data_IF_827309280955
#
_entry.id   IF_827309280955
#
_cell.length_a   1.000
_cell.length_b   1.000
_cell.length_c   1.000
_cell.angle_alpha   90.00
_cell.angle_beta   90.00
_cell.angle_gamma   90.00
#
_symmetry.space_group_name_H-M   'P 1'
#
loop_
_entity.id
_entity.type
_entity.pdbx_description
1 polymer ?
#
# COMPACT_ATOMS: atom_id res chain seq x y z
N UNK A 1 18.94 15.66 -12.85
CA UNK A 1 18.74 15.95 -11.95
C UNK A 1 17.55 15.72 -10.75
N UNK A 2 16.77 15.08 -11.83
CA UNK A 2 14.97 15.05 -10.89
C UNK A 2 15.40 14.00 -9.82
N UNK A 3 15.77 12.48 -10.20
CA UNK A 3 15.71 11.28 -9.54
C UNK A 3 16.59 11.65 -8.14
N UNK A 4 17.50 12.32 -7.99
CA UNK A 4 18.06 13.06 -6.41
C UNK A 4 16.65 13.69 -5.35
N UNK A 5 16.45 14.56 -6.07
CA UNK A 5 15.25 15.43 -5.46
C UNK A 5 13.49 14.35 -4.87
N UNK A 6 13.49 13.52 -6.10
CA UNK A 6 12.35 13.06 -5.43
C UNK A 6 12.32 11.73 -4.71
N UNK A 7 14.48 10.97 -4.33
CA UNK A 7 14.70 10.34 -3.25
C UNK A 7 14.83 11.11 -2.01
N UNK A 8 15.01 12.27 -1.76
CA UNK A 8 14.71 13.30 -0.65
C UNK A 8 13.36 13.15 -0.06
N UNK A 9 12.53 13.52 -0.84
CA UNK A 9 11.15 13.54 -0.92
C UNK A 9 10.14 12.29 -0.26
N UNK A 10 10.77 11.52 -0.52
CA UNK A 10 10.30 10.13 -0.15
C UNK A 10 10.70 9.29 1.02
N UNK A 11 11.89 9.93 1.27
CA UNK A 11 13.17 10.04 2.49
C UNK A 11 12.26 10.56 3.68
N UNK A 12 12.21 11.56 3.01
CA UNK A 12 11.75 12.64 4.35
C UNK A 12 9.99 12.12 4.90
N UNK A 13 9.35 12.09 3.70
CA UNK A 13 7.81 11.13 4.07
C UNK A 13 8.13 10.07 5.26
N UNK A 14 8.86 8.93 4.61
CA UNK A 14 9.16 7.78 5.23
C UNK A 14 9.87 8.33 6.82
N UNK A 15 10.50 9.50 7.20
CA UNK A 15 10.65 9.71 8.46
C UNK A 15 9.68 10.18 9.06
N UNK A 16 8.37 10.91 8.28
CA UNK A 16 7.13 11.57 8.74
C UNK A 16 6.61 9.82 9.33
N UNK A 17 6.33 9.79 9.09
CA UNK A 17 5.38 8.13 8.90
C UNK A 17 6.27 7.14 10.19
N UNK A 18 7.27 7.71 10.36
CA UNK A 18 8.46 6.33 11.31
C UNK A 18 7.92 7.41 12.64
N UNK A 19 8.16 8.52 12.35
CA UNK A 19 7.23 9.54 13.51
C UNK A 19 5.66 9.61 13.79
N UNK A 20 5.17 8.71 13.46
CA UNK A 20 3.57 8.93 13.77
C UNK A 20 2.89 10.10 13.07
N UNK A 21 3.46 10.86 12.17
CA UNK A 21 3.52 12.08 12.02
C UNK A 21 2.74 12.26 10.57
N UNK A 22 0.92 11.38 10.85
CA UNK A 22 0.46 11.13 9.70
C UNK A 22 -0.45 12.53 9.03
N UNK A 23 -0.30 13.23 9.44
CA UNK A 23 -1.05 14.72 9.18
C UNK A 23 -0.36 15.73 9.14
N UNK A 24 1.15 15.74 8.92
CA UNK A 24 2.07 16.86 9.21
C UNK A 24 2.23 17.58 7.79
N UNK A 25 2.05 18.90 7.50
CA UNK A 25 2.10 19.48 6.23
C UNK A 25 2.60 18.82 5.07
N UNK A 26 4.40 18.53 5.53
CA UNK A 26 5.20 17.49 4.53
C UNK A 26 4.04 16.33 3.94
N UNK A 27 2.94 15.93 4.94
CA UNK A 27 2.82 14.53 4.38
C UNK A 27 1.43 15.21 3.47
N UNK A 28 1.02 16.12 4.07
CA UNK A 28 -0.36 16.27 3.61
C UNK A 28 -0.43 17.39 2.05
N UNK A 29 1.06 17.67 2.10
CA UNK A 29 1.56 18.20 0.28
C UNK A 29 2.16 17.35 0.02
N UNK A 30 2.65 16.05 0.13
CA UNK A 30 2.88 15.17 -0.34
C UNK A 30 1.69 14.50 -1.24
N UNK A 31 0.64 13.78 -0.56
CA UNK A 31 -0.39 13.14 -0.74
C UNK A 31 -1.56 14.13 -1.57
N UNK A 32 -1.36 15.48 -1.33
CA UNK A 32 -1.89 16.21 -2.28
C UNK A 32 -1.68 16.37 -3.99
N UNK A 33 -0.56 15.33 -4.25
CA UNK A 33 -0.46 14.86 -5.47
C UNK A 33 -0.82 13.79 -5.96
N UNK A 34 -1.74 13.57 -6.84
CA UNK A 34 -2.09 12.39 -7.55
C UNK A 34 -0.75 11.49 -7.32
N UNK A 35 -1.35 10.17 -6.38
CA UNK A 35 -0.07 8.74 -6.42
C UNK A 35 -0.82 8.28 -5.30
N UNK A 36 -0.79 6.87 -5.96
CA UNK A 36 -1.25 5.05 -5.02
C UNK A 36 -0.19 4.91 -4.30
N UNK A 37 1.20 5.36 -4.46
CA UNK A 37 2.36 4.75 -3.79
C UNK A 37 2.37 5.45 -2.10
N UNK A 38 2.46 6.82 -2.44
CA UNK A 38 2.28 7.59 -1.09
C UNK A 38 1.68 7.36 -0.04
N UNK A 39 0.23 7.60 -0.62
CA UNK A 39 -1.01 7.11 -0.32
C UNK A 39 -1.03 5.83 0.85
N UNK A 40 -0.54 4.07 -0.05
CA UNK A 40 -0.50 2.89 0.23
C UNK A 40 0.17 3.22 1.51
N UNK A 41 1.38 3.93 1.27
CA UNK A 41 2.38 3.62 2.37
C UNK A 41 1.83 4.05 3.62
N UNK A 42 1.27 5.71 3.55
CA UNK A 42 0.72 6.14 4.76
C UNK A 42 -0.38 4.93 5.27
N UNK A 43 -1.28 4.38 4.43
CA UNK A 43 -2.13 3.32 4.83
C UNK A 43 -1.70 2.23 5.61
N UNK A 44 -0.37 1.69 5.24
CA UNK A 44 0.28 0.61 5.78
C UNK A 44 0.98 1.31 7.54
N UNK A 45 1.30 2.49 8.06
CA UNK A 45 1.55 3.04 9.07
C UNK A 45 0.36 3.33 9.91
N UNK A 46 -0.70 3.44 9.13
CA UNK A 46 -2.18 3.81 10.03
C UNK A 46 -2.29 2.33 10.21
N UNK A 47 -2.18 1.72 9.28
CA UNK A 47 -2.98 -0.04 9.76
C UNK A 47 -1.89 -0.66 11.04
N UNK A 48 -0.55 -0.45 10.89
CA UNK A 48 0.44 -0.56 12.42
C UNK A 48 0.08 -0.09 13.45
N UNK A 49 -0.43 1.62 13.51
CA UNK A 49 -0.63 2.09 14.15
C UNK A 49 -2.36 1.77 15.05
N UNK A 50 -3.21 0.86 14.12
CA UNK A 50 -4.51 0.62 14.37
C UNK A 50 -5.28 1.87 14.19
N UNK A 51 -5.03 2.34 12.79
CA UNK A 51 -5.88 3.28 12.41
C UNK A 51 -6.89 2.65 11.32
N UNK A 52 -7.30 1.89 11.52
CA UNK A 52 -7.99 1.64 10.62
C UNK A 52 -9.12 2.02 9.63
N UNK A 53 -9.67 3.00 9.80
CA UNK A 53 -10.72 3.79 9.12
C UNK A 53 -9.68 4.74 8.33
N UNK A 54 -8.80 5.30 9.18
CA UNK A 54 -7.98 6.38 8.13
C UNK A 54 -7.28 5.77 6.94
N UNK A 55 -6.63 4.01 7.26
CA UNK A 55 -5.59 3.14 6.78
C UNK A 55 -6.68 2.79 5.14
N UNK A 56 -8.11 2.76 5.52
CA UNK A 56 -8.96 1.81 4.40
C UNK A 56 -9.23 3.60 3.59
N UNK A 57 -9.36 4.53 4.12
CA UNK A 57 -9.57 5.67 3.20
C UNK A 57 -8.60 5.98 2.25
N UNK A 58 -7.25 6.26 2.78
CA UNK A 58 -6.14 6.11 1.80
C UNK A 58 -5.63 4.94 0.72
N UNK A 59 -5.90 3.64 1.31
CA UNK A 59 -6.39 2.44 -0.23
C UNK A 59 -6.97 3.14 -1.06
N UNK A 60 -8.54 3.74 -0.47
CA UNK A 60 -9.69 4.01 -1.48
C UNK A 60 -8.88 5.25 -2.12
N UNK A 61 -8.28 5.93 -1.89
CA UNK A 61 -7.77 7.48 -2.70
C UNK A 61 -6.40 6.44 -3.72
N UNK A 62 -5.96 5.32 -3.19
CA UNK A 62 -5.04 5.01 -3.94
C UNK A 62 -5.30 3.84 -4.91
N UNK A 63 -6.27 3.39 -5.19
CA UNK A 63 -6.99 2.52 -6.05
C UNK A 63 -7.64 3.73 -6.91
N UNK A 64 -8.12 4.49 -6.59
CA UNK A 64 -8.78 5.85 -7.67
C UNK A 64 -7.91 6.71 -8.60
N UNK A 65 -6.08 6.85 -8.00
CA UNK A 65 -5.03 6.86 -8.57
C UNK A 65 -4.50 5.96 -9.67
N UNK A 66 -4.69 4.56 -9.39
CA UNK A 66 -3.45 3.39 -9.33
C UNK A 66 -4.32 2.34 -9.54
N UNK A 67 -5.58 1.87 -9.66
CA UNK A 67 -5.67 0.83 -9.25
C UNK A 67 -5.26 -0.19 -10.77
N UNK A 68 -5.37 -0.07 -11.64
CA UNK A 68 -4.31 -0.57 -12.79
C UNK A 68 -2.85 -1.29 -12.79
N UNK A 69 -2.48 -1.00 -11.45
CA UNK A 69 -0.89 -1.55 -11.52
C UNK A 69 -1.79 -2.76 -10.28
N UNK A 70 -0.65 -3.22 -10.68
CA UNK A 70 -0.21 -4.85 -9.77
C UNK A 70 -0.01 -4.61 -8.67
N UNK A 71 1.07 -3.67 -8.46
CA UNK A 71 1.50 -3.58 -7.05
C UNK A 71 0.40 -2.71 -6.11
N UNK A 72 -0.26 -1.55 -7.11
CA UNK A 72 -0.99 -1.16 -5.85
C UNK A 72 -2.45 -2.34 -5.94
N UNK A 73 -2.70 -2.81 -6.65
CA UNK A 73 -3.91 -3.29 -6.24
C UNK A 73 -3.18 -4.55 -5.18
N UNK A 74 -1.95 -5.34 -5.13
CA UNK A 74 -1.57 -6.16 -4.60
C UNK A 74 -1.13 -5.58 -2.50
N UNK A 75 -0.84 -4.45 -2.81
CA UNK A 75 -0.85 -3.68 -1.66
C UNK A 75 -1.84 -3.56 -1.00
N UNK A 76 -3.05 -2.74 -1.75
CA UNK A 76 -4.28 -2.68 -1.33
C UNK A 76 -4.51 -3.96 -0.51
N UNK A 77 -4.95 -4.90 -1.18
CA UNK A 77 -5.31 -5.78 -0.69
C UNK A 77 -4.44 -6.87 0.33
N UNK A 78 -3.10 -6.26 0.90
CA UNK A 78 -2.59 -6.66 2.30
C UNK A 78 -2.82 -5.81 3.38
N UNK A 79 -3.82 -4.81 3.02
CA UNK A 79 -3.90 -3.80 4.17
C UNK A 79 -5.63 -3.79 4.15
N UNK A 80 -6.25 -3.88 3.45
CA UNK A 80 -7.48 -4.32 3.37
C UNK A 80 -7.79 -5.16 4.17
N UNK A 81 -7.06 -6.87 4.04
CA UNK A 81 -7.17 -7.55 4.95
C UNK A 81 -6.83 -7.80 6.55
N UNK A 82 -5.55 -6.76 6.40
CA UNK A 82 -4.84 -6.59 8.01
C UNK A 82 -6.08 -5.34 8.42
N UNK A 83 -6.71 -4.63 7.91
CA UNK A 83 -7.43 -3.84 8.30
C UNK A 83 -9.20 -4.50 8.43
N UNK A 84 -9.58 -5.75 8.24
CA UNK A 84 -10.45 -6.58 8.53
C UNK A 84 -11.61 -6.46 7.14
N UNK A 85 -10.91 -5.60 5.93
CA UNK A 85 -12.21 -5.87 5.25
C UNK A 85 -11.59 -6.75 3.60
N UNK A 86 -11.98 -8.34 4.24
CA UNK A 86 -11.37 -9.21 3.86
C UNK A 86 -11.78 -9.31 2.59
N UNK A 87 -13.36 -9.22 2.29
CA UNK A 87 -13.85 -9.13 1.06
C UNK A 87 -13.06 -8.71 0.15
N UNK A 88 -13.05 -6.99 0.34
CA UNK A 88 -12.33 -6.13 -0.54
C UNK A 88 -11.09 -6.57 -1.08
N UNK A 89 -10.29 -7.10 -0.01
CA UNK A 89 -8.79 -7.40 -0.03
C UNK A 89 -8.45 -8.98 -0.80
N UNK A 90 -9.49 -9.74 -0.97
CA UNK A 90 -9.46 -11.03 -1.88
C UNK A 90 -9.67 -10.44 -3.32
N UNK A 91 -10.46 -9.29 -3.63
CA UNK A 91 -11.11 -8.74 -5.07
C UNK A 91 -9.91 -8.26 -5.28
N UNK A 92 -8.88 -7.42 -4.51
CA UNK A 92 -7.82 -6.57 -4.80
C UNK A 92 -6.82 -7.45 -5.28
N UNK A 93 -6.51 -8.99 -4.46
CA UNK A 93 -5.30 -9.59 -5.15
C UNK A 93 -5.86 -10.62 -6.22
N UNK A 94 -7.40 -10.83 -6.20
CA UNK A 94 -7.05 -11.43 -7.34
C UNK A 94 -7.64 -10.41 -8.77
N UNK A 95 -7.91 -9.27 -8.73
CA UNK A 95 -7.33 -8.43 -9.66
C UNK A 95 -5.85 -7.67 -9.98
N UNK A 96 -4.89 -7.88 -9.05
CA UNK A 96 -3.76 -8.31 -9.12
C UNK A 96 -3.18 -9.20 -9.61
N UNK A 97 -3.71 -10.45 -9.80
CA UNK A 97 -3.01 -11.60 -9.88
C UNK A 97 -3.89 -11.52 -11.72
N UNK A 98 -4.89 -10.86 -12.23
CA UNK A 98 -5.31 -10.37 -13.41
C UNK A 98 -4.38 -9.67 -14.24
N UNK A 99 -3.91 -8.78 -13.48
CA UNK A 99 -3.16 -7.32 -13.79
C UNK A 99 -1.54 -8.29 -14.33
N UNK A 100 -0.82 -9.08 -13.81
CA UNK A 100 0.38 -9.44 -14.63
C UNK A 100 0.36 -11.55 -13.41
N UNK A 101 0.87 -11.95 -14.69
CA UNK A 101 1.04 -13.31 -13.63
C UNK A 101 2.05 -13.53 -12.69
N UNK A 102 3.59 -12.43 -12.77
CA UNK A 102 4.32 -12.69 -11.28
C UNK A 102 3.63 -12.19 -10.30
N UNK A 103 2.02 -11.38 -10.40
CA UNK A 103 1.25 -10.94 -9.54
C UNK A 103 0.48 -12.34 -8.55
N UNK A 104 0.06 -12.70 -9.76
CA UNK A 104 -1.09 -13.97 -10.09
C UNK A 104 -0.15 -15.11 -8.84
N UNK A 105 1.17 -15.44 -8.82
CA UNK A 105 1.71 -16.42 -8.38
C UNK A 105 1.69 -15.74 -6.45
N UNK A 106 1.65 -14.55 -6.57
CA UNK A 106 2.04 -13.88 -5.14
C UNK A 106 0.39 -14.12 -4.05
N UNK A 107 -0.51 -13.45 -4.80
CA UNK A 107 -1.79 -12.95 -4.93
C UNK A 107 -2.40 -14.81 -4.51
N UNK A 108 -1.94 -15.96 -5.33
CA UNK A 108 -1.91 -17.54 -4.78
C UNK A 108 -2.08 -17.29 -3.54
N UNK A 109 -0.73 -17.09 -3.02
CA UNK A 109 0.27 -17.76 -2.02
C UNK A 109 -0.67 -17.06 -0.55
N UNK A 110 -1.38 -15.65 -0.96
CA UNK A 110 -1.92 -14.79 -0.04
C UNK A 110 -3.48 -15.22 0.34
N UNK A 111 -3.88 -15.46 -0.86
CA UNK A 111 -5.47 -15.70 -1.12
C UNK A 111 -5.71 -17.15 -0.28
N UNK A 112 -4.62 -18.33 -0.37
CA UNK A 112 -4.58 -19.20 0.09
C UNK A 112 -4.01 -19.36 1.72
N UNK A 113 -3.25 -18.69 2.19
CA UNK A 113 -3.09 -18.22 3.54
C UNK A 113 -4.11 -17.54 4.12
N UNK A 114 -4.83 -17.02 3.59
CA UNK A 114 -5.91 -15.93 4.39
C UNK A 114 -7.24 -16.50 4.43
N UNK A 115 -7.84 -17.53 3.32
CA UNK A 115 -8.98 -18.22 3.59
C UNK A 115 -8.28 -19.43 4.58
N UNK A 116 -7.21 -20.23 5.10
CA UNK A 116 -7.24 -20.31 5.72
C UNK A 116 -6.84 -19.68 7.66
N UNK A 117 -6.19 -18.85 7.29
CA UNK A 117 -6.09 -17.63 8.78
C UNK A 117 -7.66 -17.38 8.82
N UNK A 118 -8.97 -17.42 8.68
CA UNK A 118 -10.03 -17.19 9.41
C UNK A 118 -10.82 -18.16 9.99
N UNK A 119 -9.48 -19.44 10.61
CA UNK A 119 -9.62 -20.51 11.67
C UNK A 119 -8.93 -19.83 12.94
N UNK A 120 -7.43 -19.00 12.24
CA UNK A 120 -6.75 -18.73 13.56
C UNK A 120 -6.43 -17.22 13.19
N UNK A 121 -6.85 -16.47 14.16
CA UNK A 121 -6.98 -14.73 14.42
C UNK A 121 -5.44 -14.40 13.95
N UNK A 122 -5.33 -13.72 13.13
CA UNK A 122 -4.95 -12.34 13.00
C UNK A 122 -3.09 -12.69 13.15
N UNK A 123 -2.24 -13.40 13.40
CA UNK A 123 -0.70 -13.82 13.71
C UNK A 123 0.44 -13.25 13.06
N UNK A 124 -0.44 -13.25 11.36
CA UNK A 124 0.66 -12.42 10.27
C UNK A 124 0.42 -11.34 9.50
N UNK A 125 -0.45 -10.21 10.44
CA UNK A 125 -0.88 -8.91 9.86
C UNK A 125 0.26 -8.17 9.81
N UNK A 126 1.43 -8.40 11.25
CA UNK A 126 2.69 -7.55 10.57
C UNK A 126 3.09 -7.97 9.89
N UNK A 127 3.44 -8.96 9.47
CA UNK A 127 4.00 -9.35 7.88
C UNK A 127 4.00 -9.28 6.64
N UNK A 128 2.47 -9.16 6.34
CA UNK A 128 1.62 -8.35 5.40
C UNK A 128 2.20 -6.90 5.34
N UNK A 129 1.69 -6.27 6.39
CA UNK A 129 2.32 -4.87 6.41
C UNK A 129 3.46 -4.36 6.01
N UNK A 130 4.23 -5.30 6.47
CA UNK A 130 6.18 -5.30 6.23
C UNK A 130 6.25 -5.59 4.80
N UNK A 131 5.59 -6.53 4.24
CA UNK A 131 5.58 -6.89 2.90
C UNK A 131 5.54 -6.21 2.08
N UNK A 132 3.70 -4.95 2.30
CA UNK A 132 3.42 -4.04 1.38
C UNK A 132 4.40 -3.19 1.58
N UNK A 133 4.62 -2.61 2.50
CA UNK A 133 5.70 -1.54 2.94
C UNK A 133 7.06 -1.92 1.87
N UNK A 134 7.61 -2.93 1.92
CA UNK A 134 8.64 -2.85 1.18
C UNK A 134 8.38 -3.22 -0.32
N UNK A 135 7.37 -3.58 -0.70
CA UNK A 135 7.20 -3.44 -2.20
C UNK A 135 6.74 -2.01 -2.59
N UNK A 136 5.97 -1.15 -1.63
CA UNK A 136 5.76 0.10 -2.13
C UNK A 136 7.39 1.29 -2.04
N UNK A 137 8.08 0.69 -0.99
CA UNK A 137 9.37 1.55 -1.40
C UNK A 137 10.23 1.52 -2.06
N UNK A 138 10.07 0.05 -2.73
CA UNK A 138 10.77 -0.70 -4.19
C UNK A 138 10.11 0.37 -5.13
N UNK A 139 8.82 0.51 -5.45
CA UNK A 139 8.15 0.94 -6.03
C UNK A 139 8.43 2.67 -6.39
N UNK A 140 8.39 3.15 -4.75
CA UNK A 140 8.48 4.45 -5.05
C UNK A 140 10.21 5.24 -5.43
N UNK A 141 11.03 3.82 -5.14
CA UNK A 141 12.74 4.22 -5.39
C UNK A 141 12.81 3.84 -6.93
N UNK A 142 11.82 3.37 -7.33
CA UNK A 142 11.81 3.70 -9.03
C UNK A 142 10.90 4.47 -9.54
N UNK A 143 9.94 4.95 -9.08
CA UNK A 143 9.16 5.99 -9.37
C UNK A 143 9.26 7.10 -9.58
N UNK A 144 9.65 7.50 -11.00
CA UNK A 144 9.75 8.78 -11.79
C UNK A 144 9.03 10.01 -11.62
N UNK A 145 7.92 10.13 -10.88
CA UNK A 145 6.87 10.44 -11.14
C UNK A 145 6.07 10.36 -12.11
N UNK A 146 4.37 11.00 -12.78
CA UNK A 146 3.67 10.28 -13.44
C UNK A 146 4.16 10.65 -14.11
N UNK A 147 4.06 9.90 -15.37
CA UNK A 147 4.60 10.26 -16.94
C UNK A 147 3.14 11.60 -17.86
N UNK A 148 4.02 12.50 -18.21
CA UNK A 148 3.43 13.51 -18.37
C UNK A 148 2.47 12.83 -19.68
N UNK A 149 1.02 13.00 -19.75
CA UNK A 149 0.58 12.59 -21.10
C UNK A 149 0.85 13.28 -22.59
#
# INVERSE_FOLDING_TARGET
MMRRRNARVIEQLLGELEAKRYDSALVERILAAPGAFPQLLRACFLAQDRELDAARADVDRALECGGGNPVVAFAAGLILYTTGDEQRALDQLARAAELSPNAAKQARKHGAAMASEQADAHGHDRERLEQAKRMLLKALAHYTGPKPV
#
